data_IF_910740156807
#
_entry.id   IF_910740156807
#
_cell.length_a   1.000
_cell.length_b   1.000
_cell.length_c   1.000
_cell.angle_alpha   90.00
_cell.angle_beta   90.00
_cell.angle_gamma   90.00
#
_symmetry.space_group_name_H-M   'P 1'
#
loop_
_entity.id
_entity.type
_entity.pdbx_description
1 polymer ?
#
# COMPACT_ATOMS: atom_id res chain seq x y z
N UNK A 1 -3.61 0.71 -15.58
CA UNK A 1 -3.64 -0.06 -14.52
C UNK A 1 -3.07 1.35 -13.45
N UNK A 2 -3.69 1.55 -12.35
CA UNK A 2 -3.69 2.07 -10.62
C UNK A 2 -3.38 1.28 -10.18
N UNK A 3 -2.40 1.67 -9.05
CA UNK A 3 -1.50 1.13 -7.90
C UNK A 3 -1.50 1.55 -6.83
N UNK A 4 -2.78 1.43 -5.74
CA UNK A 4 -2.81 1.68 -4.72
C UNK A 4 -1.97 0.95 -3.71
N UNK A 5 -1.23 2.09 -2.64
CA UNK A 5 -0.80 1.31 -1.50
C UNK A 5 -1.06 1.82 -0.19
N UNK A 6 -1.29 1.70 0.85
CA UNK A 6 -2.20 2.40 2.05
C UNK A 6 -0.97 2.19 3.42
N UNK A 7 -0.23 2.95 4.23
CA UNK A 7 0.50 2.28 5.05
C UNK A 7 -0.12 3.33 6.75
N UNK A 8 -0.47 2.35 7.78
CA UNK A 8 -1.05 3.09 8.33
C UNK A 8 -0.78 2.52 10.10
N UNK A 9 -0.23 3.48 10.96
CA UNK A 9 0.15 3.26 12.12
C UNK A 9 -0.64 4.59 12.83
N UNK A 10 -0.14 3.76 14.72
CA UNK A 10 -0.41 5.20 15.81
C UNK A 10 -2.07 5.00 15.58
N UNK A 11 -2.59 4.43 15.75
CA UNK A 11 -4.14 4.44 15.80
C UNK A 11 -4.82 5.30 14.82
N UNK A 12 -4.21 5.34 13.35
CA UNK A 12 -4.36 6.12 12.15
C UNK A 12 -5.21 5.62 11.80
N UNK A 13 -6.28 6.27 10.82
CA UNK A 13 -6.89 5.87 9.55
C UNK A 13 -6.40 6.29 8.19
N UNK A 14 -6.93 5.29 7.18
CA UNK A 14 -6.41 5.15 6.01
C UNK A 14 -7.59 4.90 4.98
N UNK A 15 -8.23 5.38 4.02
CA UNK A 15 -9.02 5.35 3.06
C UNK A 15 -8.39 5.54 1.70
N UNK A 16 -8.09 4.22 0.84
CA UNK A 16 -8.18 4.12 -0.32
C UNK A 16 -9.48 4.53 -1.21
N UNK A 17 -9.55 5.29 -1.65
CA UNK A 17 -10.29 5.32 -3.02
C UNK A 17 -9.89 5.57 -4.16
N UNK A 18 -10.41 4.61 -5.12
CA UNK A 18 -10.34 4.78 -6.34
C UNK A 18 -11.32 4.64 -7.47
N UNK A 19 -11.44 4.96 -8.31
CA UNK A 19 -12.43 5.58 -8.96
C UNK A 19 -12.17 4.98 -10.94
N UNK A 20 -13.23 4.19 -11.31
CA UNK A 20 -12.60 3.81 -12.83
C UNK A 20 -14.36 4.44 -13.53
N UNK A 21 -14.40 4.88 -14.86
CA UNK A 21 -15.50 5.29 -15.40
C UNK A 21 -15.00 5.25 -17.14
N UNK A 22 -15.79 4.51 -17.81
CA UNK A 22 -16.03 4.38 -18.95
C UNK A 22 -17.11 4.91 -19.65
N UNK A 23 -16.90 5.60 -19.93
CA UNK A 23 -17.99 6.49 -20.86
C UNK A 23 -18.15 5.64 -21.80
N UNK A 24 -19.30 5.71 -22.41
CA UNK A 24 -19.59 4.95 -23.63
C UNK A 24 -18.91 5.51 -25.37
N UNK A 25 -18.44 4.47 -25.70
CA UNK A 25 -17.58 4.72 -27.53
C UNK A 25 -16.62 4.48 -27.06
N UNK A 26 -16.10 4.28 -25.61
CA UNK A 26 -14.85 3.51 -24.77
C UNK A 26 -14.50 2.31 -25.63
N UNK A 27 -14.57 1.95 -26.22
CA UNK A 27 -14.11 0.81 -27.02
C UNK A 27 -12.80 -0.11 -26.89
N UNK A 28 -13.11 -1.37 -26.52
CA UNK A 28 -11.60 -2.19 -26.52
C UNK A 28 -10.92 -1.60 -24.98
N UNK A 29 -11.54 -1.09 -24.30
CA UNK A 29 -10.60 -0.42 -22.94
C UNK A 29 -10.02 -1.50 -22.06
N UNK A 30 -9.42 -1.61 -21.52
CA UNK A 30 -8.56 -2.10 -20.58
C UNK A 30 -8.43 -1.58 -19.40
N UNK A 31 -8.62 -2.08 -18.22
CA UNK A 31 -7.78 -1.33 -16.65
C UNK A 31 -8.10 -2.57 -15.98
N UNK A 32 -6.98 -1.89 -14.72
CA UNK A 32 -6.77 -2.83 -13.60
C UNK A 32 -6.40 -1.75 -12.30
N UNK A 33 -6.49 -2.40 -11.29
CA UNK A 33 -6.85 -1.42 -10.03
C UNK A 33 -6.18 -2.38 -8.91
N UNK A 34 -4.99 -2.49 -8.80
CA UNK A 34 -4.24 -2.84 -7.60
C UNK A 34 -3.97 -2.68 -6.20
N UNK A 35 -4.98 -2.56 -5.76
CA UNK A 35 -3.98 -1.82 -4.12
C UNK A 35 -3.83 -2.93 -2.82
N UNK A 36 -3.34 -2.05 -1.98
CA UNK A 36 -3.22 -2.92 -0.51
C UNK A 36 -2.89 -2.17 0.52
N UNK A 37 -3.47 -2.09 1.81
CA UNK A 37 -3.66 -1.65 2.98
C UNK A 37 -2.77 -2.31 4.02
N UNK A 38 -1.73 -1.86 4.36
CA UNK A 38 -1.02 -2.73 6.02
C UNK A 38 -1.37 -1.31 6.94
N UNK A 39 -2.14 -2.58 7.92
CA UNK A 39 -1.49 -1.65 9.45
C UNK A 39 -0.63 -2.24 10.47
N UNK A 40 -0.74 -1.20 11.06
CA UNK A 40 1.07 -1.95 11.58
C UNK A 40 0.88 -2.00 13.10
N UNK A 41 -0.37 -1.53 13.59
CA UNK A 41 -0.84 -2.12 14.49
C UNK A 41 -2.42 -2.47 15.23
N UNK A 42 -2.81 -2.22 16.08
CA UNK A 42 -4.25 -3.26 16.04
C UNK A 42 -5.46 -2.10 16.43
N UNK A 43 -4.91 -0.58 16.86
CA UNK A 43 -5.84 0.10 16.80
C UNK A 43 -5.79 0.93 15.56
N UNK A 44 -5.30 0.84 14.37
CA UNK A 44 -5.00 1.50 13.19
C UNK A 44 -6.61 0.46 12.67
N UNK A 45 -6.79 1.97 11.63
CA UNK A 45 -8.17 1.32 10.92
C UNK A 45 -7.93 1.51 8.90
N UNK A 46 -7.82 0.85 7.99
CA UNK A 46 -7.88 0.83 6.76
C UNK A 46 -8.88 0.52 5.99
N UNK A 47 -9.31 1.49 5.56
CA UNK A 47 -10.63 1.13 4.86
C UNK A 47 -10.72 1.68 3.22
N UNK A 48 -11.42 0.85 2.41
CA UNK A 48 -11.73 1.15 0.60
C UNK A 48 -13.00 1.44 0.24
N UNK A 49 -12.80 2.53 -0.95
CA UNK A 49 -13.99 2.50 -0.97
C UNK A 49 -13.83 2.71 -3.13
N UNK A 50 -14.03 1.34 -3.16
CA UNK A 50 -13.85 1.67 -5.18
C UNK A 50 -15.14 2.07 -5.12
N UNK A 51 -15.06 2.65 -6.47
CA UNK A 51 -16.04 3.24 -7.66
C UNK A 51 -15.64 2.38 -8.86
N UNK A 52 -16.94 1.42 -9.90
CA UNK A 52 -16.38 1.38 -11.19
C UNK A 52 -17.77 1.60 -11.82
N UNK A 53 -17.62 2.17 -13.22
CA UNK A 53 -18.59 2.75 -13.82
C UNK A 53 -18.55 2.89 -15.00
N UNK A 54 -19.39 1.17 -15.63
CA UNK A 54 -18.99 0.72 -17.31
C UNK A 54 -20.41 0.98 -18.18
N UNK A 55 -20.27 2.35 -19.03
CA UNK A 55 -21.21 2.13 -20.00
C UNK A 55 -20.93 1.91 -21.69
N UNK A 56 -19.79 1.01 -21.02
CA UNK A 56 -19.17 -0.23 -22.38
C UNK A 56 -19.14 -1.30 -22.39
N UNK A 57 -19.63 -1.72 -23.67
CA UNK A 57 -20.21 -2.98 -22.99
C UNK A 57 -18.90 -4.06 -23.31
N UNK A 58 -17.77 -3.49 -24.28
CA UNK A 58 -16.66 -4.48 -24.42
C UNK A 58 -15.44 -3.82 -23.84
N UNK A 59 -15.83 -3.23 -22.74
CA UNK A 59 -14.51 -3.05 -21.55
C UNK A 59 -14.27 -3.82 -20.35
N UNK A 60 -13.15 -4.24 -20.41
CA UNK A 60 -12.46 -5.15 -19.30
C UNK A 60 -11.57 -4.39 -18.13
N UNK A 61 -12.61 -4.26 -17.17
CA UNK A 61 -11.79 -3.58 -15.99
C UNK A 61 -11.49 -4.77 -14.60
N UNK A 62 -10.36 -5.09 -14.13
CA UNK A 62 -10.15 -5.72 -13.08
C UNK A 62 -9.72 -5.21 -11.77
N UNK A 63 -10.29 -5.52 -10.70
CA UNK A 63 -10.12 -4.61 -9.31
C UNK A 63 -9.15 -6.07 -8.40
N UNK A 64 -8.03 -6.22 -8.11
CA UNK A 64 -7.73 -7.10 -6.78
C UNK A 64 -6.99 -6.40 -5.68
N UNK A 65 -6.93 -6.38 -4.54
CA UNK A 65 -6.70 -6.07 -3.52
C UNK A 65 -7.19 -6.72 -2.06
N UNK A 66 -6.19 -6.10 -0.74
CA UNK A 66 -6.34 -7.04 0.52
C UNK A 66 -6.02 -5.95 1.19
N UNK A 67 -6.56 -5.80 2.62
CA UNK A 67 -6.35 -5.83 3.62
C UNK A 67 -5.34 -6.14 4.86
N UNK A 68 -4.44 -5.86 5.18
CA UNK A 68 -3.61 -6.83 6.32
C UNK A 68 -3.24 -6.20 7.08
N UNK A 69 -2.87 -7.03 8.16
CA UNK A 69 -2.25 -6.61 9.85
C UNK A 69 -0.64 -7.06 9.52
N UNK A 70 -0.30 -6.56 10.31
CA UNK A 70 1.75 -6.95 10.30
C UNK A 70 1.38 -8.34 10.65
N UNK A 71 2.15 -9.55 10.76
CA UNK A 71 1.96 -10.76 11.42
C UNK A 71 3.11 -10.89 12.29
N UNK A 72 2.50 -11.24 13.85
CA UNK A 72 2.73 -10.99 14.99
C UNK A 72 3.57 -12.44 14.82
N UNK A 73 3.81 -13.60 14.36
CA UNK A 73 4.22 -14.80 14.03
C UNK A 73 5.40 -14.54 13.15
N UNK A 74 5.23 -13.77 11.94
CA UNK A 74 6.74 -12.96 11.36
C UNK A 74 7.62 -12.14 12.50
N UNK A 75 6.82 -11.49 13.00
CA UNK A 75 7.50 -10.30 13.79
C UNK A 75 8.40 -11.47 14.93
N UNK A 76 7.67 -12.35 15.49
CA UNK A 76 8.48 -13.23 16.12
C UNK A 76 9.30 -14.03 15.82
N UNK A 77 9.58 -14.87 14.42
CA UNK A 77 10.70 -14.78 13.68
C UNK A 77 11.69 -14.28 13.22
N UNK A 78 11.21 -13.29 12.59
CA UNK A 78 12.43 -12.45 12.93
C UNK A 78 12.99 -11.86 13.65
N UNK A 79 12.56 -11.79 14.84
CA UNK A 79 13.08 -11.89 16.68
C UNK A 79 13.87 -12.95 16.20
N UNK A 80 13.27 -14.18 16.61
CA UNK A 80 14.57 -15.33 16.43
C UNK A 80 15.66 -15.40 15.62
N UNK A 81 15.77 -14.77 14.66
CA UNK A 81 17.10 -14.72 14.07
C UNK A 81 17.70 -13.27 14.44
N UNK A 82 17.40 -12.81 15.53
CA UNK A 82 18.05 -11.07 15.95
C UNK A 82 17.77 -10.17 15.04
N UNK A 83 16.89 -10.30 14.43
CA UNK A 83 16.13 -9.26 13.62
C UNK A 83 15.30 -8.25 14.72
N UNK A 84 15.57 -6.83 14.72
CA UNK A 84 14.86 -5.99 15.91
C UNK A 84 12.99 -6.08 15.31
N UNK A 85 12.65 -5.78 16.15
CA UNK A 85 11.58 -5.35 16.01
C UNK A 85 11.09 -4.24 14.82
N UNK A 86 11.98 -3.14 15.21
CA UNK A 86 12.32 -1.91 14.28
C UNK A 86 12.23 -2.19 12.63
N UNK A 87 13.43 -3.12 12.63
CA UNK A 87 13.86 -3.42 11.47
C UNK A 87 12.95 -4.07 10.74
N UNK A 88 12.48 -5.55 11.29
CA UNK A 88 11.38 -6.41 10.93
C UNK A 88 10.05 -5.30 10.72
N UNK A 89 9.55 -4.34 10.96
CA UNK A 89 8.63 -3.53 10.69
C UNK A 89 9.23 -2.72 9.36
N UNK A 90 10.51 -1.72 9.66
CA UNK A 90 10.65 -1.51 7.98
C UNK A 90 11.08 -2.33 7.13
N UNK A 91 11.15 -3.59 7.28
CA UNK A 91 11.38 -4.45 5.71
C UNK A 91 9.93 -4.87 5.37
N UNK A 92 9.24 -4.99 6.14
CA UNK A 92 7.90 -5.01 5.82
C UNK A 92 6.88 -3.59 5.16
N UNK A 93 7.57 -2.83 5.84
CA UNK A 93 7.09 -0.98 4.73
C UNK A 93 7.55 -0.90 4.02
N UNK A 94 8.96 -1.46 3.64
CA UNK A 94 9.53 -0.96 1.97
C UNK A 94 9.18 -2.00 1.16
N UNK A 95 8.58 -3.56 1.62
CA UNK A 95 8.53 -4.33 0.92
C UNK A 95 6.89 -3.89 0.00
N UNK A 96 6.07 -3.05 1.20
CA UNK A 96 4.90 -3.18 0.89
C UNK A 96 5.03 -1.50 -0.29
N UNK A 97 5.44 -1.04 -0.24
CA UNK A 97 5.53 0.15 -1.04
C UNK A 97 7.13 0.34 -1.92
N UNK A 98 7.56 -0.70 -2.43
CA UNK A 98 8.51 -1.11 -3.38
C UNK A 98 7.96 -0.64 -4.69
N UNK A 99 6.76 -1.22 -5.07
CA UNK A 99 5.74 -1.49 -6.44
C UNK A 99 5.81 -0.01 -6.94
N UNK A 100 5.68 1.04 -5.61
CA UNK A 100 5.67 2.20 -5.87
C UNK A 100 6.27 3.53 -6.18
N UNK A 101 7.74 3.26 -5.24
CA UNK A 101 8.74 3.12 -4.80
C UNK A 101 9.95 3.26 -6.27
N UNK A 102 9.94 2.62 -6.48
CA UNK A 102 10.44 2.15 -8.17
C UNK A 102 10.20 2.89 -8.99
N UNK A 103 9.35 3.41 -9.24
CA UNK A 103 9.07 4.63 -9.83
C UNK A 103 8.99 6.02 -10.02
N UNK A 104 9.48 6.56 -8.64
CA UNK A 104 10.03 7.67 -8.32
C UNK A 104 11.42 7.75 -8.85
N UNK A 105 12.12 8.45 -9.84
CA UNK A 105 13.43 8.80 -10.03
C UNK A 105 14.28 8.83 -9.03
N UNK A 106 15.47 8.18 -9.64
CA UNK A 106 16.65 7.53 -8.76
C UNK A 106 17.05 8.89 -7.44
N UNK A 107 16.95 9.93 -7.75
CA UNK A 107 17.49 11.11 -7.79
C UNK A 107 16.56 11.42 -6.35
N UNK A 108 15.46 10.80 -5.89
CA UNK A 108 14.44 10.92 -4.92
C UNK A 108 14.34 9.97 -4.06
N UNK A 109 15.15 8.77 -4.42
CA UNK A 109 15.00 7.56 -3.97
C UNK A 109 15.76 7.55 -2.28
N UNK A 110 16.64 8.35 -1.75
CA UNK A 110 17.62 8.59 -0.83
C UNK A 110 15.94 9.14 0.00
N UNK A 111 15.57 10.24 -0.68
CA UNK A 111 14.66 11.68 0.16
C UNK A 111 13.71 10.16 1.00
N UNK A 112 12.97 9.57 0.18
CA UNK A 112 11.82 8.50 0.44
C UNK A 112 12.46 7.80 1.44
N UNK A 113 13.53 7.07 1.18
CA UNK A 113 13.51 6.09 2.24
C UNK A 113 13.92 6.43 3.70
N UNK A 114 14.60 7.57 3.48
CA UNK A 114 14.81 8.55 4.65
C UNK A 114 13.45 8.95 5.15
N UNK A 115 12.58 9.45 4.47
CA UNK A 115 10.98 10.01 5.29
C UNK A 115 10.01 8.37 5.76
N UNK A 116 10.50 7.54 4.94
CA UNK A 116 9.89 6.50 5.73
C UNK A 116 11.00 5.60 6.78
N UNK A 117 11.93 5.90 6.97
CA UNK A 117 12.98 6.17 8.89
C UNK A 117 12.42 6.60 10.04
N UNK A 118 12.09 7.60 9.24
CA UNK A 118 11.76 9.16 10.12
C UNK A 118 10.42 8.55 10.37
N UNK A 119 9.05 8.22 9.55
CA UNK A 119 7.87 7.89 10.00
C UNK A 119 7.72 6.46 11.07
N UNK A 120 8.69 5.55 10.60
CA UNK A 120 8.77 4.34 11.68
C UNK A 120 9.59 4.45 12.53
N UNK A 121 10.72 4.87 13.03
CA UNK A 121 11.82 4.91 13.68
C UNK A 121 11.56 6.52 15.03
N UNK A 122 10.19 6.78 14.98
CA UNK A 122 9.81 8.09 16.13
C UNK A 122 11.04 7.87 17.27
N UNK A 123 11.85 8.81 17.13
CA UNK A 123 12.84 9.38 18.10
C UNK A 123 14.31 8.69 17.96
N UNK A 124 15.37 9.35 17.26
CA UNK A 124 16.67 9.73 18.15
C UNK A 124 16.09 10.62 19.23
N UNK A 125 15.88 10.36 20.27
CA UNK A 125 15.50 11.08 21.22
C UNK A 125 14.89 10.36 22.42
#
# INVERSE_FOLDING_TARGET
>A
KIINRGIVRGGGRTTLHSAVRVEPGATGVESSVDWSSLMLDAESRAETAPSIELDEADAEITQEGSVRKVSDEMLFYMASRGVTKDEALRMVVLGTAEVVTKRIPIEYAVEVDRLIELELGGGIG
#
